data_IF_359477613888
#
_entry.id   IF_359477613888
#
_cell.length_a   1.000
_cell.length_b   1.000
_cell.length_c   1.000
_cell.angle_alpha   90.00
_cell.angle_beta   90.00
_cell.angle_gamma   90.00
#
_symmetry.space_group_name_H-M   'P 1'
#
loop_
_entity.id
_entity.type
_entity.pdbx_description
1 polymer ?
#
# COMPACT_ATOMS: atom_id res chain seq x y z
N UNK A 1 -12.19 18.78 -29.25
CA UNK A 1 -11.19 18.48 -30.31
C UNK A 1 -10.46 17.43 -29.84
N UNK A 2 -9.60 16.42 -30.34
CA UNK A 2 -8.82 15.64 -29.60
C UNK A 2 -9.39 14.41 -29.15
N UNK A 3 -9.84 13.17 -29.87
CA UNK A 3 -10.03 12.19 -28.71
C UNK A 3 -9.15 11.11 -28.59
N UNK A 4 -9.07 10.10 -28.21
CA UNK A 4 -7.83 8.97 -27.25
C UNK A 4 -8.00 8.00 -28.81
N UNK A 5 -6.50 8.37 -28.72
CA UNK A 5 -5.55 7.86 -30.01
C UNK A 5 -5.71 6.37 -29.30
N UNK A 6 -4.94 5.18 -30.25
CA UNK A 6 -4.13 4.09 -30.47
C UNK A 6 -5.26 2.71 -29.70
N UNK A 7 -6.26 2.46 -30.32
CA UNK A 7 -6.36 1.30 -30.43
C UNK A 7 -5.82 0.58 -32.10
N UNK A 8 -5.65 0.00 -32.10
CA UNK A 8 -4.85 -1.19 -33.26
C UNK A 8 -3.95 -0.51 -34.20
N UNK A 9 -2.78 -1.59 -33.92
CA UNK A 9 -2.29 -1.91 -35.38
C UNK A 9 -2.37 -3.37 -35.86
N UNK A 10 -2.50 -3.80 -36.63
CA UNK A 10 -2.71 -5.35 -37.28
C UNK A 10 -1.32 -6.17 -37.65
N UNK A 11 -1.99 -7.33 -37.43
CA UNK A 11 -0.65 -8.29 -38.38
C UNK A 11 -0.96 -8.11 -39.32
N UNK A 12 0.52 -8.56 -40.03
CA UNK A 12 0.90 -9.41 -41.35
C UNK A 12 2.29 -9.72 -41.99
N UNK A 13 2.52 -10.47 -42.30
CA UNK A 13 3.43 -11.62 -42.25
C UNK A 13 4.71 -11.83 -44.04
N UNK A 14 5.66 -12.37 -43.85
CA UNK A 14 6.44 -12.77 -44.71
C UNK A 14 7.27 -11.81 -45.08
N UNK A 15 8.91 -12.58 -45.46
CA UNK A 15 9.79 -13.21 -45.32
C UNK A 15 10.96 -13.26 -45.97
N UNK A 16 11.73 -14.17 -45.33
CA UNK A 16 13.23 -14.02 -45.68
C UNK A 16 14.33 -15.01 -44.73
N UNK A 17 14.44 -16.51 -45.25
CA UNK A 17 15.43 -17.29 -44.32
C UNK A 17 16.55 -16.83 -44.29
N UNK A 18 17.43 -17.28 -43.04
CA UNK A 18 17.26 -18.91 -42.56
C UNK A 18 18.62 -18.60 -41.68
N UNK A 19 18.28 -19.31 -40.67
CA UNK A 19 19.00 -20.25 -39.50
C UNK A 19 18.67 -20.50 -38.11
N UNK A 20 18.31 -21.93 -38.21
CA UNK A 20 18.08 -23.20 -37.26
C UNK A 20 18.05 -22.43 -35.98
N UNK A 21 17.28 -22.18 -34.77
CA UNK A 21 17.38 -23.16 -33.36
C UNK A 21 15.80 -23.37 -33.53
N UNK A 22 15.25 -24.74 -33.60
CA UNK A 22 14.26 -25.17 -32.27
C UNK A 22 12.98 -24.48 -31.98
N UNK A 23 12.33 -24.96 -33.08
CA UNK A 23 10.04 -24.87 -32.59
C UNK A 23 10.50 -25.89 -31.19
N UNK A 24 9.65 -25.25 -30.52
CA UNK A 24 8.46 -26.21 -29.58
C UNK A 24 7.73 -24.95 -29.14
N UNK A 25 6.73 -24.73 -29.88
CA UNK A 25 5.19 -24.01 -29.39
C UNK A 25 4.80 -24.57 -28.41
N UNK A 26 4.12 -23.42 -27.90
CA UNK A 26 3.48 -23.78 -26.17
C UNK A 26 2.20 -25.29 -26.27
N UNK A 27 2.64 -26.28 -25.80
CA UNK A 27 1.73 -26.98 -25.41
C UNK A 27 1.34 -26.10 -23.62
N UNK A 28 -0.10 -25.67 -23.58
CA UNK A 28 -0.83 -25.62 -22.54
C UNK A 28 -0.83 -27.15 -22.15
N UNK A 29 0.43 -27.42 -21.13
CA UNK A 29 -0.44 -28.28 -20.25
C UNK A 29 -0.11 -27.61 -18.41
N UNK A 30 -1.49 -27.25 -18.09
CA UNK A 30 -1.12 -27.03 -16.64
C UNK A 30 -0.80 -27.73 -15.55
N UNK A 31 0.84 -27.84 -15.66
CA UNK A 31 1.82 -28.25 -15.03
C UNK A 31 1.78 -27.71 -13.81
N UNK A 32 1.03 -28.29 -12.67
CA UNK A 32 1.58 -28.41 -11.48
C UNK A 32 2.76 -28.17 -10.92
N UNK A 33 3.72 -26.78 -11.25
CA UNK A 33 4.84 -26.62 -10.93
C UNK A 33 4.60 -26.60 -9.63
N UNK A 34 5.00 -27.46 -8.02
CA UNK A 34 4.76 -26.55 -7.31
C UNK A 34 5.80 -26.28 -6.84
N UNK A 35 5.81 -25.04 -6.06
CA UNK A 35 6.87 -23.99 -5.63
C UNK A 35 7.84 -24.28 -5.69
N UNK A 36 8.91 -24.11 -6.13
CA UNK A 36 10.24 -24.42 -5.56
C UNK A 36 10.16 -23.82 -3.98
N UNK A 37 10.87 -24.45 -3.08
CA UNK A 37 11.08 -23.70 -2.23
C UNK A 37 11.88 -22.23 -1.96
N UNK A 38 11.04 -21.96 -1.76
CA UNK A 38 12.06 -20.19 -1.32
C UNK A 38 12.84 -20.06 -0.63
N UNK A 39 14.11 -20.25 -0.25
CA UNK A 39 14.88 -19.77 1.08
C UNK A 39 14.58 -19.03 1.56
N UNK A 40 14.07 -19.11 3.22
CA UNK A 40 13.81 -17.91 3.94
C UNK A 40 14.76 -16.70 3.31
N UNK A 41 14.51 -15.24 3.19
CA UNK A 41 15.09 -14.25 2.89
C UNK A 41 15.47 -14.08 4.29
N UNK A 42 17.31 -13.92 4.80
CA UNK A 42 17.50 -13.46 6.23
C UNK A 42 18.04 -12.42 5.81
N UNK A 43 17.26 -11.29 6.96
CA UNK A 43 18.00 -10.01 6.53
C UNK A 43 19.41 -10.40 7.39
N UNK A 44 20.59 -9.43 6.90
CA UNK A 44 21.86 -9.25 7.48
C UNK A 44 21.43 -8.70 8.78
N UNK A 45 22.52 -8.31 10.33
CA UNK A 45 22.74 -8.04 11.26
C UNK A 45 22.57 -6.73 10.78
N UNK A 46 23.08 -5.79 9.84
CA UNK A 46 22.97 -4.13 10.00
C UNK A 46 21.44 -4.51 9.58
N UNK A 47 20.54 -4.93 8.22
CA UNK A 47 19.66 -4.66 7.91
C UNK A 47 18.70 -4.86 8.94
N UNK A 48 18.81 -5.59 9.86
CA UNK A 48 17.75 -6.19 11.26
C UNK A 48 17.71 -5.14 12.19
N UNK A 49 18.81 -4.57 12.18
CA UNK A 49 18.97 -3.07 13.27
C UNK A 49 18.24 -2.13 12.49
N UNK A 50 18.52 -1.57 11.23
CA UNK A 50 17.74 -0.50 10.44
C UNK A 50 15.84 -0.62 10.48
N UNK A 51 15.51 -2.20 10.58
CA UNK A 51 13.93 -2.13 10.50
C UNK A 51 13.53 -2.37 12.09
N UNK A 52 14.52 -2.55 13.14
CA UNK A 52 14.00 -2.61 14.34
C UNK A 52 14.16 -1.10 14.84
N UNK A 53 15.38 0.07 14.29
CA UNK A 53 15.97 1.01 15.26
C UNK A 53 14.73 2.29 14.11
N UNK A 54 14.96 2.10 13.14
CA UNK A 54 14.33 3.22 11.72
C UNK A 54 12.77 2.58 11.55
N UNK A 55 12.79 1.73 10.79
CA UNK A 55 11.06 1.66 10.23
C UNK A 55 10.08 1.11 11.01
N UNK A 56 10.34 0.53 12.36
CA UNK A 56 9.19 -0.03 13.18
C UNK A 56 8.53 1.42 13.91
N UNK A 57 9.39 1.80 14.15
CA UNK A 57 9.10 2.92 14.93
C UNK A 57 8.52 4.39 14.13
N UNK A 58 9.06 4.26 12.75
CA UNK A 58 8.42 5.11 12.10
C UNK A 58 7.20 4.95 11.65
N UNK A 59 6.87 3.86 11.43
CA UNK A 59 5.29 2.93 10.75
C UNK A 59 4.49 3.10 11.83
N UNK A 60 4.72 2.91 12.99
CA UNK A 60 3.96 3.28 14.19
C UNK A 60 3.58 4.36 14.41
N UNK A 61 4.46 5.39 14.71
CA UNK A 61 4.30 6.72 14.71
C UNK A 61 3.42 7.33 13.63
N UNK A 62 3.59 6.61 12.10
CA UNK A 62 2.60 7.00 11.19
C UNK A 62 1.11 6.99 11.66
N UNK A 63 1.25 5.17 12.07
CA UNK A 63 -0.25 4.74 12.30
C UNK A 63 -0.82 5.80 13.22
N UNK A 64 -0.29 5.65 14.27
CA UNK A 64 -0.65 6.91 15.28
C UNK A 64 -1.27 8.33 14.41
N UNK A 65 -0.14 9.52 13.94
CA UNK A 65 -0.76 9.96 13.56
C UNK A 65 -1.70 10.27 12.33
N UNK A 66 -1.86 9.20 11.48
CA UNK A 66 -2.96 8.91 10.72
C UNK A 66 -4.78 9.01 11.93
N UNK A 67 -4.17 7.93 12.74
CA UNK A 67 -5.42 7.51 13.58
C UNK A 67 -6.01 9.28 14.64
N UNK A 68 -4.89 9.76 14.77
CA UNK A 68 -5.09 11.21 15.39
C UNK A 68 -5.45 12.35 14.68
N UNK A 69 -5.35 11.93 13.14
CA UNK A 69 -5.31 12.85 12.05
C UNK A 69 -7.20 12.69 11.73
N UNK A 70 -7.42 11.47 11.57
CA UNK A 70 -8.97 11.00 11.43
C UNK A 70 -10.31 11.14 12.44
N UNK A 71 -9.45 11.14 13.84
CA UNK A 71 -10.58 11.49 15.13
C UNK A 71 -10.16 13.10 15.32
N UNK A 72 -9.41 13.52 14.71
CA UNK A 72 -9.52 15.13 15.23
C UNK A 72 -10.39 15.50 15.07
N UNK A 73 -11.05 16.87 15.78
CA UNK A 73 -11.85 17.78 15.64
C UNK A 73 -11.92 18.61 13.83
N UNK A 74 -13.27 19.21 13.89
CA UNK A 74 -13.88 19.87 12.50
C UNK A 74 -12.54 21.05 11.82
N UNK A 75 -11.58 21.57 12.57
CA UNK A 75 -10.21 22.38 12.61
C UNK A 75 -9.24 21.47 11.99
N UNK A 76 -9.31 20.19 12.40
CA UNK A 76 -8.34 19.07 11.80
C UNK A 76 -8.07 19.01 10.45
N UNK A 77 -7.84 19.14 8.99
CA UNK A 77 -7.67 19.27 7.84
C UNK A 77 -7.89 17.58 7.56
N UNK A 78 -8.71 16.82 6.86
CA UNK A 78 -8.96 15.59 6.51
C UNK A 78 -9.53 14.97 7.62
N UNK A 79 -9.32 15.52 8.87
CA UNK A 79 -10.59 14.27 9.77
C UNK A 79 -12.07 14.10 9.25
N UNK A 80 -12.50 13.13 9.94
CA UNK A 80 -14.13 13.23 9.88
C UNK A 80 -14.87 14.19 10.36
N UNK A 81 -14.27 14.68 11.10
CA UNK A 81 -15.32 15.89 11.53
C UNK A 81 -15.29 17.19 10.72
N UNK A 82 -13.99 17.50 10.10
CA UNK A 82 -13.67 18.19 8.96
C UNK A 82 -14.47 18.14 8.02
N UNK A 83 -14.67 17.05 7.49
CA UNK A 83 -14.85 16.21 5.97
C UNK A 83 -16.94 16.84 6.17
N UNK A 84 -17.09 15.90 7.00
CA UNK A 84 -19.00 16.05 8.02
C UNK A 84 -19.07 17.61 7.74
N UNK A 85 -18.19 18.52 8.32
CA UNK A 85 -18.66 20.00 8.36
C UNK A 85 -18.85 20.62 6.79
N UNK A 86 -17.50 20.66 6.53
CA UNK A 86 -17.67 20.77 4.76
C UNK A 86 -18.79 20.30 4.40
N UNK A 87 -19.50 18.38 4.33
CA UNK A 87 -20.11 18.30 3.39
C UNK A 87 -21.43 19.14 4.08
N UNK A 88 -21.62 19.50 4.92
CA UNK A 88 -22.98 20.43 5.67
C UNK A 88 -22.87 21.50 4.71
N UNK A 89 -21.37 22.34 4.84
CA UNK A 89 -21.30 24.06 4.16
C UNK A 89 -22.06 23.60 2.78
N UNK A 90 -21.27 22.39 1.74
CA UNK A 90 -21.87 21.97 0.60
C UNK A 90 -23.60 21.86 0.73
N UNK A 91 -23.98 21.08 1.30
CA UNK A 91 -25.35 21.13 1.69
C UNK A 91 -26.37 22.19 1.10
N UNK A 92 -25.71 23.46 2.53
CA UNK A 92 -26.16 24.49 2.77
C UNK A 92 -26.41 25.57 1.44
N UNK A 93 -25.05 24.89 0.80
CA UNK A 93 -24.79 26.00 -0.77
C UNK A 93 -25.68 25.35 -1.92
N UNK A 94 -26.08 24.07 -1.36
CA UNK A 94 -27.15 23.32 -2.88
C UNK A 94 -26.34 22.31 -3.36
N UNK A 95 -25.26 22.29 -2.92
CA UNK A 95 -23.91 21.20 -4.19
C UNK A 95 -24.34 19.55 -3.46
N UNK A 96 -25.52 19.29 -3.49
CA UNK A 96 -25.78 17.56 -2.82
C UNK A 96 -24.24 16.75 -3.03
N UNK A 97 -24.11 16.60 -4.53
CA UNK A 97 -23.19 15.54 -5.10
C UNK A 97 -21.72 15.80 -4.37
N UNK A 98 -21.79 17.08 -3.93
CA UNK A 98 -20.41 17.50 -3.31
C UNK A 98 -20.25 17.02 -1.97
N UNK A 99 -21.39 17.16 -0.87
CA UNK A 99 -21.44 16.90 0.16
C UNK A 99 -21.42 15.38 -0.25
N UNK A 100 -22.45 14.43 -0.98
CA UNK A 100 -22.25 13.06 -0.81
C UNK A 100 -20.97 12.46 -0.88
N UNK A 101 -20.31 13.17 -1.70
CA UNK A 101 -18.82 12.67 -2.18
C UNK A 101 -17.59 12.95 -1.24
N UNK A 102 -18.12 13.97 -0.05
CA UNK A 102 -17.20 14.53 1.37
C UNK A 102 -17.78 13.09 2.21
N UNK A 103 -19.59 13.11 2.70
CA UNK A 103 -19.35 11.85 3.48
C UNK A 103 -19.33 10.58 3.26
N UNK A 104 -19.06 10.41 1.75
CA UNK A 104 -18.32 8.74 1.16
C UNK A 104 -16.46 8.82 1.45
N UNK A 105 -16.38 10.17 1.37
CA UNK A 105 -14.97 10.16 2.43
C UNK A 105 -14.58 9.99 3.98
N UNK A 106 -15.69 10.09 4.55
CA UNK A 106 -15.38 10.56 6.02
C UNK A 106 -15.81 9.05 6.23
N UNK A 107 -17.21 8.51 5.57
CA UNK A 107 -17.01 6.98 5.73
C UNK A 107 -15.83 6.08 5.55
N UNK A 108 -15.59 6.10 4.52
CA UNK A 108 -14.43 5.21 3.99
C UNK A 108 -12.96 5.31 4.85
N UNK A 109 -13.17 6.99 5.31
CA UNK A 109 -11.69 7.29 6.54
C UNK A 109 -11.95 6.48 7.62
N UNK A 110 -13.25 6.89 7.82
CA UNK A 110 -13.83 5.75 9.57
C UNK A 110 -13.35 4.66 9.58
N UNK A 111 -13.78 3.90 8.20
CA UNK A 111 -13.56 2.28 8.07
C UNK A 111 -12.30 2.11 8.31
N UNK A 112 -11.33 2.82 7.72
CA UNK A 112 -10.14 2.43 8.46
C UNK A 112 -9.17 2.57 9.45
N UNK A 113 -9.97 3.21 10.47
CA UNK A 113 -9.29 2.77 11.66
C UNK A 113 -9.08 1.78 12.09
N UNK A 114 -10.09 0.89 12.27
CA UNK A 114 -9.25 -0.90 12.69
C UNK A 114 -8.75 -1.09 11.99
N UNK A 115 -8.29 -0.96 10.54
CA UNK A 115 -6.86 -1.41 9.70
C UNK A 115 -5.37 -1.02 10.72
N UNK A 116 -5.50 0.68 10.47
CA UNK A 116 -4.48 1.37 11.39
C UNK A 116 -4.13 0.63 12.80
N UNK A 117 -5.24 0.53 13.85
CA UNK A 117 -5.12 -0.30 14.69
C UNK A 117 -4.36 -2.15 14.90
N UNK A 118 -4.88 -2.49 13.89
CA UNK A 118 -4.07 -4.33 13.90
C UNK A 118 -2.63 -3.73 13.24
N UNK A 119 -2.77 -3.07 12.65
CA UNK A 119 -1.19 -2.48 11.21
C UNK A 119 -0.33 -2.40 12.62
N UNK A 120 -1.08 -1.31 13.86
CA UNK A 120 0.01 -1.39 14.80
C UNK A 120 0.29 -2.72 15.54
N UNK A 121 -0.59 -2.71 16.00
CA UNK A 121 -0.73 -4.56 16.91
C UNK A 121 0.61 -5.31 16.36
N UNK A 122 0.18 -5.82 14.67
CA UNK A 122 1.57 -6.37 14.26
C UNK A 122 3.07 -5.79 14.34
N UNK A 123 2.77 -4.34 13.54
CA UNK A 123 4.37 -3.54 14.52
C UNK A 123 5.11 -3.97 15.56
N UNK A 124 3.95 -3.75 16.82
CA UNK A 124 3.83 -4.40 18.16
C UNK A 124 4.85 -5.65 18.66
N UNK A 125 3.66 -6.25 18.24
CA UNK A 125 3.70 -8.02 17.91
C UNK A 125 5.27 -8.68 17.49
N UNK A 126 6.17 -7.49 16.19
CA UNK A 126 7.28 -7.77 15.25
C UNK A 126 7.97 -7.58 16.38
N UNK A 127 7.99 -6.01 16.84
CA UNK A 127 9.12 -5.63 17.33
C UNK A 127 9.32 -6.47 18.54
N UNK A 128 8.61 -7.22 19.44
CA UNK A 128 8.37 -7.73 20.88
C UNK A 128 9.31 -9.24 20.36
N UNK A 129 9.00 -9.60 18.95
CA UNK A 129 9.70 -11.15 18.37
C UNK A 129 11.17 -10.94 17.98
N UNK A 130 11.07 -9.68 17.10
CA UNK A 130 12.35 -9.55 16.33
C UNK A 130 13.21 -8.42 16.80
N UNK A 131 13.32 -7.41 17.39
CA UNK A 131 13.80 -6.18 17.88
C UNK A 131 14.42 -6.72 19.08
N UNK A 132 15.54 -7.23 19.90
CA UNK A 132 16.12 -6.88 20.58
C UNK A 132 16.81 -5.70 21.40
N UNK A 133 16.56 -5.06 22.39
CA UNK A 133 16.92 -4.13 22.76
C UNK A 133 18.64 -4.12 22.72
N UNK A 134 18.97 -3.27 21.60
CA UNK A 134 20.73 -3.45 21.17
C UNK A 134 21.58 -3.48 22.64
N UNK A 135 22.69 -4.31 22.74
CA UNK A 135 23.49 -4.41 23.28
C UNK A 135 24.39 -2.91 23.21
N UNK A 136 24.38 -2.31 24.51
CA UNK A 136 25.54 -1.15 24.40
C UNK A 136 26.79 -1.47 23.49
N UNK A 137 26.95 -0.75 22.79
CA UNK A 137 28.32 -0.40 22.04
C UNK A 137 29.55 -0.84 22.44
N UNK A 138 30.41 -1.40 22.61
CA UNK A 138 31.85 -1.71 23.28
C UNK A 138 32.93 -0.76 23.19
N UNK A 139 32.89 0.26 24.32
CA UNK A 139 33.53 1.30 24.42
C UNK A 139 34.77 0.75 24.50
N UNK A 140 35.81 1.30 23.41
CA UNK A 140 36.95 0.75 23.03
C UNK A 140 37.99 1.68 24.50
#
# INVERSE_FOLDING_TARGET
MRGPIWTRRLALAGAGSAACLLALAPLASAQTTSPAPVAPITLSPEESQQVCGDWVPKLQKRADNLEKRINGGPEVAGSVANLKARAQDQRTAGHNDRATKLDERATKRQGKVGELTTAKQKLDAFASAHCKPAAPAPTK
#
